data_IF_641889083706
#
_entry.id   IF_641889083706
#
_cell.length_a   1.000
_cell.length_b   1.000
_cell.length_c   1.000
_cell.angle_alpha   90.00
_cell.angle_beta   90.00
_cell.angle_gamma   90.00
#
_symmetry.space_group_name_H-M   'P 1'
#
loop_
_entity.id
_entity.type
_entity.pdbx_description
1 polymer ?
#
# COMPACT_ATOMS: atom_id res chain seq x y z
N UNK A 1 -2.77 45.44 -2.79
CA UNK A 1 -1.03 45.85 -2.99
C UNK A 1 0.06 44.56 -2.26
N UNK A 2 -0.45 44.36 -1.15
CA UNK A 2 -0.11 43.26 -0.53
C UNK A 2 0.68 41.89 -1.29
N UNK A 3 -0.45 41.50 -2.13
CA UNK A 3 -0.62 40.06 -2.74
C UNK A 3 0.39 40.31 -3.91
N UNK A 4 0.04 41.06 -4.80
CA UNK A 4 1.36 41.24 -6.03
C UNK A 4 2.53 41.17 -5.09
N UNK A 5 2.96 41.73 -4.49
CA UNK A 5 4.47 41.74 -3.99
C UNK A 5 4.98 40.25 -3.42
N UNK A 6 3.68 39.50 -2.59
CA UNK A 6 4.41 38.39 -2.10
C UNK A 6 4.14 37.30 -3.47
N UNK A 7 3.32 37.35 -4.29
CA UNK A 7 3.50 36.54 -5.53
C UNK A 7 4.25 37.17 -6.92
N UNK A 8 5.01 37.88 -6.63
CA UNK A 8 6.55 38.51 -7.09
C UNK A 8 7.59 37.46 -6.21
N UNK A 9 7.71 37.46 -5.42
CA UNK A 9 8.43 37.21 -4.60
C UNK A 9 8.45 35.68 -4.39
N UNK A 10 7.70 35.12 -4.44
CA UNK A 10 7.48 33.71 -4.53
C UNK A 10 7.88 32.90 -6.58
N UNK A 11 7.54 33.84 -7.48
CA UNK A 11 8.29 33.44 -8.87
C UNK A 11 9.37 33.27 -8.64
N UNK A 12 10.14 33.60 -8.05
CA UNK A 12 11.54 33.83 -7.67
C UNK A 12 12.26 32.99 -6.70
N UNK A 13 11.22 32.07 -5.70
CA UNK A 13 11.95 31.27 -4.72
C UNK A 13 12.13 29.86 -5.18
N UNK A 14 12.84 28.92 -4.56
CA UNK A 14 13.01 27.92 -4.94
C UNK A 14 11.42 27.19 -4.32
N UNK A 15 11.40 26.04 -5.10
CA UNK A 15 10.15 25.18 -4.87
C UNK A 15 10.41 24.79 -2.98
N UNK A 16 9.31 24.58 -2.93
CA UNK A 16 9.86 23.86 -1.30
C UNK A 16 9.26 22.51 -1.17
N UNK A 17 8.83 22.16 -2.09
CA UNK A 17 8.62 20.33 -2.75
C UNK A 17 9.97 19.96 -3.56
N UNK A 18 10.17 18.57 -3.19
CA UNK A 18 11.14 17.93 -3.78
C UNK A 18 11.07 17.70 -5.52
N UNK A 19 11.79 17.47 -6.39
CA UNK A 19 11.35 17.35 -8.11
C UNK A 19 11.46 16.09 -8.02
N UNK A 20 10.05 15.16 -7.84
CA UNK A 20 10.09 13.82 -8.20
C UNK A 20 9.12 14.08 -9.83
N UNK A 21 10.40 13.17 -10.38
CA UNK A 21 11.12 11.46 -9.77
C UNK A 21 11.78 11.77 -10.21
N UNK A 22 13.05 12.74 -10.04
CA UNK A 22 14.59 13.37 -10.44
C UNK A 22 15.07 12.81 -8.82
N UNK A 23 14.58 13.78 -8.05
CA UNK A 23 15.11 13.75 -6.34
C UNK A 23 14.03 12.59 -5.82
N UNK A 24 14.44 11.62 -4.81
CA UNK A 24 13.31 11.26 -4.62
C UNK A 24 13.50 11.05 -2.49
N UNK A 25 13.26 10.98 -1.81
CA UNK A 25 13.41 11.05 -0.74
C UNK A 25 13.38 9.89 -0.16
N UNK A 26 14.64 9.06 0.83
CA UNK A 26 14.28 8.31 1.36
C UNK A 26 13.21 7.90 2.74
N UNK A 27 12.19 6.82 2.33
CA UNK A 27 11.53 6.05 2.83
C UNK A 27 11.67 6.40 4.06
N UNK A 28 10.83 6.87 5.16
CA UNK A 28 11.20 6.71 6.55
C UNK A 28 10.89 5.33 7.24
N UNK A 29 11.41 5.10 8.37
CA UNK A 29 10.71 3.34 8.91
C UNK A 29 9.37 3.63 9.45
N UNK A 30 9.17 2.80 9.49
CA UNK A 30 7.31 2.60 9.53
C UNK A 30 6.45 3.08 8.20
N UNK A 31 6.88 3.52 7.42
CA UNK A 31 6.30 3.62 5.85
C UNK A 31 5.14 2.66 5.80
N UNK A 32 3.93 3.03 5.55
CA UNK A 32 2.66 2.15 5.26
C UNK A 32 2.72 1.83 3.83
N UNK A 33 3.61 1.53 3.34
CA UNK A 33 3.46 0.83 1.90
C UNK A 33 2.95 -0.22 1.28
N UNK A 34 2.84 -0.96 0.51
CA UNK A 34 2.10 -2.01 -0.39
C UNK A 34 2.49 -3.16 0.83
N UNK A 35 1.15 -4.02 1.34
CA UNK A 35 1.04 -4.66 1.83
C UNK A 35 1.37 -6.32 1.20
N UNK A 36 2.61 -6.95 2.19
CA UNK A 36 2.97 -8.30 1.15
C UNK A 36 2.40 -9.63 2.05
N UNK A 37 1.62 -10.72 1.42
CA UNK A 37 1.49 -12.00 2.43
C UNK A 37 2.67 -13.11 2.11
N UNK A 38 2.94 -13.37 3.14
CA UNK A 38 4.03 -14.47 3.16
C UNK A 38 2.89 -15.49 3.49
N UNK A 39 3.12 -16.73 2.35
CA UNK A 39 2.08 -17.76 2.20
C UNK A 39 2.33 -18.96 2.98
N UNK A 40 3.81 -18.39 3.09
CA UNK A 40 3.84 -20.07 4.00
C UNK A 40 3.81 -19.90 5.63
N UNK A 41 3.60 -18.26 6.18
CA UNK A 41 3.35 -18.04 7.63
C UNK A 41 1.57 -17.81 7.75
N UNK A 42 1.09 -17.52 6.46
CA UNK A 42 -0.64 -17.82 6.19
C UNK A 42 -1.13 -18.81 6.63
N UNK A 43 -2.47 -18.68 7.66
CA UNK A 43 -2.84 -20.09 7.99
C UNK A 43 -4.51 -20.11 7.30
N UNK A 44 -4.58 -19.07 6.51
CA UNK A 44 -6.04 -18.64 5.67
C UNK A 44 -7.16 -18.51 6.92
N UNK A 45 -6.87 -17.69 7.55
CA UNK A 45 -7.94 -17.96 8.99
C UNK A 45 -9.12 -16.51 8.20
N UNK A 46 -8.90 -15.88 7.03
CA UNK A 46 -9.59 -15.07 6.64
C UNK A 46 -9.83 -13.44 7.90
N UNK A 47 -9.18 -13.15 8.65
CA UNK A 47 -9.05 -12.17 9.85
C UNK A 47 -8.98 -10.67 8.58
N UNK A 48 -7.99 -10.76 7.83
CA UNK A 48 -7.56 -9.70 7.35
C UNK A 48 -8.42 -9.31 5.86
N UNK A 49 -9.29 -10.38 5.25
CA UNK A 49 -10.29 -10.04 4.50
C UNK A 49 -11.87 -9.51 5.42
N UNK A 50 -11.85 -9.80 6.78
CA UNK A 50 -13.12 -9.06 7.34
C UNK A 50 -12.87 -7.75 7.87
N UNK A 51 -11.31 -7.42 8.82
CA UNK A 51 -11.29 -6.40 9.44
C UNK A 51 -10.87 -5.37 8.24
N UNK A 52 -10.65 -5.62 6.85
CA UNK A 52 -10.21 -4.64 5.78
C UNK A 52 -11.35 -3.21 6.03
N UNK A 53 -11.25 -2.05 6.24
CA UNK A 53 -12.28 -1.32 6.10
C UNK A 53 -12.99 -0.70 4.68
N UNK A 54 -11.90 -1.37 3.33
CA UNK A 54 -12.41 -0.58 2.38
C UNK A 54 -12.45 -2.03 1.29
N UNK A 55 -12.48 -3.15 2.01
CA UNK A 55 -12.41 -4.38 0.96
C UNK A 55 -11.98 -4.27 -0.02
N UNK A 56 -10.63 -4.13 0.16
CA UNK A 56 -9.31 -4.36 -0.37
C UNK A 56 -8.62 -5.64 -0.26
N UNK A 57 -9.23 -6.75 0.48
CA UNK A 57 -8.78 -8.30 0.38
C UNK A 57 -9.78 -8.91 0.14
N UNK A 58 -9.81 -9.68 -0.76
CA UNK A 58 -10.61 -10.69 -1.09
C UNK A 58 -9.73 -12.58 -0.62
N UNK A 59 -10.35 -13.03 -0.05
CA UNK A 59 -10.33 -14.38 -0.24
C UNK A 59 -10.94 -15.43 -0.45
N UNK A 60 -10.47 -16.46 -1.46
CA UNK A 60 -10.66 -17.20 -1.82
C UNK A 60 -10.30 -19.14 -1.17
N UNK A 61 -11.67 -19.30 -0.98
CA UNK A 61 -11.38 -21.06 -0.08
C UNK A 61 -10.71 -20.67 1.44
N UNK A 62 -10.61 -21.53 2.10
CA UNK A 62 -10.13 -21.73 3.41
C UNK A 62 -8.52 -22.75 3.73
N UNK A 63 -8.13 -22.40 5.00
CA UNK A 63 -7.35 -22.89 5.48
C UNK A 63 -6.00 -22.95 4.52
N UNK A 64 -5.40 -24.01 4.78
CA UNK A 64 -3.82 -24.06 3.82
C UNK A 64 -4.36 -23.87 2.40
N UNK A 65 -5.38 -24.22 1.88
CA UNK A 65 -5.52 -24.14 0.64
C UNK A 65 -6.17 -22.48 -0.23
N UNK A 66 -6.30 -21.47 0.80
CA UNK A 66 -6.52 -19.94 0.77
C UNK A 66 -5.73 -19.65 -0.31
N UNK A 67 -6.13 -18.40 -1.10
CA UNK A 67 -5.41 -17.98 -1.64
C UNK A 67 -5.96 -16.38 -0.95
N UNK A 68 -5.59 -15.19 -1.68
CA UNK A 68 -5.57 -13.73 -1.24
C UNK A 68 -5.55 -13.05 -2.31
N UNK A 69 -6.33 -12.70 -2.99
CA UNK A 69 -6.57 -11.26 -3.91
C UNK A 69 -6.36 -9.88 -2.79
N UNK A 70 -5.34 -9.45 -3.34
CA UNK A 70 -4.75 -7.70 -2.91
C UNK A 70 -5.65 -7.08 -3.57
N UNK A 71 -6.36 -5.80 -3.59
CA UNK A 71 -6.56 -5.02 -4.78
C UNK A 71 -6.03 -3.48 -4.07
N UNK A 72 -5.08 -2.84 -4.72
CA UNK A 72 -4.27 -1.84 -4.52
C UNK A 72 -5.45 -0.93 -4.60
N UNK A 73 -6.12 -1.10 -5.77
CA UNK A 73 -6.76 0.11 -5.72
C UNK A 73 -8.01 0.81 -5.14
N UNK A 74 -8.17 -0.07 -4.27
CA UNK A 74 -9.23 -0.23 -3.33
C UNK A 74 -8.35 0.10 -1.75
N UNK A 75 -7.30 -0.16 -1.39
CA UNK A 75 -6.69 -0.50 -0.40
C UNK A 75 -5.97 1.17 0.06
N UNK A 76 -6.36 1.48 1.25
CA UNK A 76 -5.87 2.79 1.65
C UNK A 76 -4.72 3.00 2.42
N UNK A 77 -3.92 1.48 3.23
CA UNK A 77 -2.99 1.72 3.80
C UNK A 77 -2.75 1.69 5.04
N UNK A 78 -4.20 1.49 5.45
CA UNK A 78 -3.98 1.75 6.93
C UNK A 78 -3.06 0.81 8.09
N UNK A 79 -3.21 -0.42 7.25
CA UNK A 79 -1.61 -1.35 8.28
C UNK A 79 -2.92 -2.16 9.47
N UNK A 80 -4.02 -1.90 9.35
CA UNK A 80 -4.73 -3.24 10.12
C UNK A 80 -4.63 -4.43 10.14
N UNK A 81 -5.00 -5.36 8.63
CA UNK A 81 -4.58 -6.12 7.95
C UNK A 81 -3.46 -6.98 8.90
N UNK A 82 -1.95 -5.82 8.78
CA UNK A 82 -1.11 -6.62 9.29
C UNK A 82 -0.88 -6.39 10.62
N UNK A 83 -1.57 -5.63 11.39
CA UNK A 83 -1.57 -5.61 12.57
C UNK A 83 -2.49 -6.62 13.10
N UNK A 84 -3.46 -7.37 12.64
CA UNK A 84 -4.60 -7.61 13.53
C UNK A 84 -3.91 -9.82 12.94
N UNK A 85 -2.89 -9.97 12.05
CA UNK A 85 -2.65 -10.91 11.35
C UNK A 85 -2.34 -11.69 13.08
N UNK A 86 -2.79 -13.32 13.00
CA UNK A 86 -2.26 -13.56 14.50
C UNK A 86 -0.66 -14.36 14.17
N UNK A 87 -0.14 -14.75 12.67
CA UNK A 87 0.96 -15.57 12.26
C UNK A 87 1.85 -14.28 11.95
N UNK A 88 1.49 -13.33 11.98
CA UNK A 88 2.58 -11.93 11.36
C UNK A 88 3.15 -12.65 9.87
N UNK A 89 2.00 -12.85 9.27
CA UNK A 89 2.54 -13.28 7.58
C UNK A 89 2.25 -12.24 7.24
N UNK A 90 2.09 -10.64 6.94
CA UNK A 90 1.38 -10.08 6.31
C UNK A 90 2.73 -8.41 6.78
N UNK A 91 3.44 -7.80 5.79
CA UNK A 91 4.23 -7.09 6.41
C UNK A 91 4.41 -5.78 5.58
N UNK A 92 4.01 -4.63 5.81
CA UNK A 92 3.81 -2.80 4.87
C UNK A 92 5.69 -3.19 4.73
N UNK A 93 5.61 -2.63 2.95
CA UNK A 93 6.72 -2.47 2.52
C UNK A 93 6.78 -1.31 2.30
N UNK A 94 8.56 -0.65 2.11
CA UNK A 94 8.40 1.03 1.31
C UNK A 94 8.00 0.69 0.18
N UNK A 95 6.78 -0.07 -0.13
CA UNK A 95 6.68 0.35 -2.06
C UNK A 95 5.71 1.33 -2.15
N UNK A 96 5.62 2.18 -2.63
CA UNK A 96 4.47 3.39 -3.14
C UNK A 96 4.15 3.42 -4.68
N UNK A 97 5.33 3.01 -5.33
CA UNK A 97 5.08 3.71 -6.80
C UNK A 97 4.28 2.62 -7.42
N UNK A 98 2.67 2.44 -7.09
CA UNK A 98 2.10 1.38 -7.41
C UNK A 98 1.01 1.66 -8.26
N UNK A 99 0.85 2.78 -9.24
CA UNK A 99 0.08 3.38 -10.28
C UNK A 99 0.56 2.73 -11.68
N UNK A 100 -0.95 2.60 -12.09
CA UNK A 100 -0.51 1.77 -13.39
C UNK A 100 -1.63 2.29 -14.40
N UNK A 101 -1.61 2.04 -15.56
CA UNK A 101 -2.79 2.30 -16.62
C UNK A 101 -3.97 1.29 -16.31
N UNK A 102 -4.02 0.25 -15.97
CA UNK A 102 -5.31 -0.96 -15.88
C UNK A 102 -5.39 -1.37 -14.51
N UNK A 103 -6.53 -1.36 -14.32
CA UNK A 103 -6.84 -1.72 -12.86
C UNK A 103 -6.56 -3.38 -12.75
N UNK A 104 -6.75 -3.98 -13.95
CA UNK A 104 -6.16 -5.60 -13.72
C UNK A 104 -4.92 -5.65 -13.28
N UNK A 105 -3.96 -5.14 -13.44
CA UNK A 105 -2.57 -4.71 -12.95
C UNK A 105 -2.51 -4.59 -11.39
N UNK A 106 -3.60 -3.55 -10.89
CA UNK A 106 -3.47 -3.43 -9.53
C UNK A 106 -4.41 -4.50 -9.02
N UNK A 107 -3.94 -5.76 -8.98
CA UNK A 107 -4.62 -6.71 -8.28
C UNK A 107 -3.53 -7.87 -7.93
N UNK A 108 -3.10 -7.95 -6.86
CA UNK A 108 -1.97 -9.06 -6.69
C UNK A 108 -2.30 -9.98 -6.06
N UNK A 109 -2.27 -11.26 -6.30
CA UNK A 109 -2.75 -12.55 -6.40
C UNK A 109 -1.31 -13.42 -5.47
N UNK A 110 -1.91 -13.54 -4.29
CA UNK A 110 -0.96 -14.63 -3.47
C UNK A 110 -1.33 -16.13 -3.44
N UNK A 111 -0.66 -16.73 -3.99
CA UNK A 111 -0.98 -18.63 -4.21
C UNK A 111 -0.05 -18.92 -3.17
N UNK A 112 -0.41 -20.14 -2.34
CA UNK A 112 0.47 -21.03 -2.08
C UNK A 112 1.16 -22.00 -3.04
N UNK A 113 2.53 -21.74 -4.11
CA UNK A 113 3.13 -22.59 -4.61
C UNK A 113 3.72 -23.69 -3.73
N UNK A 114 2.19 -25.23 -3.72
CA UNK A 114 3.06 -26.75 -3.75
C UNK A 114 4.30 -27.06 -4.51
#
# INVERSE_FOLDING_TARGET
>A
MAIIREALKQLFSRPATVKYPFEQLAVPEGFRGRPVWDMHRCIGCGLCSRICPSGAIEMIGRGMEAEINHYVDRCIFCGQCAESCPRNAITMTKEFELADYSREKMVYEYKRIT
#
